data_IF_920586858421
#
_entry.id   IF_920586858421
#
_cell.length_a   1.000
_cell.length_b   1.000
_cell.length_c   1.000
_cell.angle_alpha   90.00
_cell.angle_beta   90.00
_cell.angle_gamma   90.00
#
_symmetry.space_group_name_H-M   'P 1'
#
loop_
_entity.id
_entity.type
_entity.pdbx_description
1 polymer ?
#
# COMPACT_ATOMS: atom_id res chain seq x y z
N UNK A 1 -29.66 46.03 46.39
CA UNK A 1 -29.31 45.38 46.52
C UNK A 1 -29.25 44.45 46.11
N UNK A 2 -29.55 43.63 45.30
CA UNK A 2 -30.03 42.47 44.45
C UNK A 2 -29.69 42.04 42.96
N UNK A 3 -28.48 42.40 42.69
CA UNK A 3 -27.76 42.10 41.46
C UNK A 3 -26.89 42.26 41.74
N UNK A 4 -25.77 41.80 42.86
CA UNK A 4 -24.49 41.10 42.75
C UNK A 4 -24.26 39.84 43.01
N UNK A 5 -25.15 39.77 43.33
CA UNK A 5 -25.05 37.87 44.00
C UNK A 5 -25.14 36.64 43.13
N UNK A 6 -25.70 37.33 41.85
CA UNK A 6 -26.29 36.00 41.22
C UNK A 6 -24.85 36.09 40.25
N UNK A 7 -24.28 36.98 39.94
CA UNK A 7 -23.10 36.57 39.40
C UNK A 7 -21.89 36.19 40.24
N UNK A 8 -21.96 36.04 41.23
CA UNK A 8 -21.18 35.15 41.96
C UNK A 8 -21.30 33.76 41.99
N UNK A 9 -22.54 33.53 41.69
CA UNK A 9 -23.00 31.89 42.17
C UNK A 9 -22.70 31.21 40.50
N UNK A 10 -22.29 32.21 39.26
CA UNK A 10 -22.26 31.18 37.94
C UNK A 10 -20.66 30.76 38.15
N UNK A 11 -19.78 31.39 38.68
CA UNK A 11 -18.69 31.40 38.80
C UNK A 11 -17.77 30.08 39.31
N UNK A 12 -18.73 29.42 39.80
CA UNK A 12 -18.19 28.25 41.06
C UNK A 12 -18.93 26.88 40.65
N UNK A 13 -19.18 26.50 39.15
CA UNK A 13 -19.40 25.40 38.73
C UNK A 13 -18.53 25.39 37.43
N UNK A 14 -17.56 25.69 37.29
CA UNK A 14 -15.96 25.52 36.14
C UNK A 14 -16.01 23.91 37.09
N UNK A 15 -16.36 23.00 36.74
CA UNK A 15 -15.43 21.84 37.29
C UNK A 15 -14.24 22.02 35.98
N UNK A 16 -13.18 21.69 36.63
CA UNK A 16 -11.94 21.60 35.91
C UNK A 16 -12.51 20.40 34.94
N UNK A 17 -11.90 20.64 33.40
CA UNK A 17 -12.25 20.65 32.24
C UNK A 17 -11.55 18.95 32.45
N UNK A 18 -12.26 17.85 32.36
CA UNK A 18 -11.32 16.40 32.08
C UNK A 18 -9.79 17.03 31.40
N UNK A 19 -8.56 16.70 31.29
CA UNK A 19 -7.77 16.47 30.70
C UNK A 19 -8.29 15.56 29.17
N UNK A 20 -7.80 16.82 28.17
CA UNK A 20 -8.31 15.89 26.59
C UNK A 20 -7.36 14.33 26.87
N UNK A 21 -7.60 13.54 25.68
CA UNK A 21 -7.19 12.23 25.53
C UNK A 21 -6.87 12.93 24.03
N UNK A 22 -5.75 12.00 23.84
CA UNK A 22 -4.98 11.82 22.36
C UNK A 22 -5.17 10.86 21.82
N UNK A 23 -4.90 10.51 20.28
CA UNK A 23 -4.72 9.28 19.34
C UNK A 23 -4.46 9.76 18.53
N UNK A 24 -3.40 9.08 17.86
CA UNK A 24 -2.68 9.32 16.78
C UNK A 24 -2.87 8.08 15.85
N UNK A 25 -3.73 8.13 14.39
CA UNK A 25 -4.07 6.80 13.63
C UNK A 25 -3.36 7.41 11.94
N UNK A 26 -3.01 6.09 11.29
CA UNK A 26 -2.94 6.11 10.26
C UNK A 26 -4.21 6.01 9.53
N UNK A 27 -5.10 6.25 8.78
CA UNK A 27 -6.39 6.61 7.99
C UNK A 27 -6.13 5.46 7.17
N UNK A 28 -7.34 4.69 7.07
CA UNK A 28 -7.13 3.55 5.77
C UNK A 28 -8.38 4.21 4.94
N UNK A 29 -7.64 4.63 3.85
CA UNK A 29 -8.65 4.79 2.61
C UNK A 29 -9.09 4.44 1.60
N UNK A 30 -9.15 3.05 2.02
CA UNK A 30 -9.18 1.81 0.89
C UNK A 30 -10.82 0.79 0.99
N UNK A 31 -10.97 0.75 -0.11
CA UNK A 31 -12.37 0.53 -0.51
C UNK A 31 -12.58 -0.91 0.02
N UNK A 32 -11.97 -1.65 -0.36
CA UNK A 32 -11.54 -2.99 -0.01
C UNK A 32 -11.73 -3.93 1.59
N UNK A 33 -11.17 -2.71 2.34
CA UNK A 33 -11.13 -2.75 3.22
C UNK A 33 -12.37 -2.71 4.27
N UNK A 34 -12.37 -1.26 3.93
CA UNK A 34 -14.06 -0.33 4.12
C UNK A 34 -15.16 -1.64 4.01
N UNK A 35 -15.24 -2.24 2.89
CA UNK A 35 -15.94 -3.56 2.25
C UNK A 35 -15.91 -4.63 3.25
N UNK A 36 -14.87 -5.02 3.73
CA UNK A 36 -14.47 -6.05 4.01
C UNK A 36 -14.79 -6.06 5.76
N UNK A 37 -14.52 -4.62 6.44
CA UNK A 37 -14.95 -4.47 7.89
C UNK A 37 -16.45 -4.45 8.03
N UNK A 38 -17.52 -3.64 6.78
CA UNK A 38 -18.81 -3.66 6.46
C UNK A 38 -19.39 -5.00 6.16
N UNK A 39 -19.01 -5.93 5.61
CA UNK A 39 -19.58 -7.82 5.60
C UNK A 39 -18.85 -7.99 7.08
N UNK A 40 -17.89 -7.91 7.34
CA UNK A 40 -17.24 -8.70 8.94
C UNK A 40 -18.47 -8.63 9.69
N UNK A 41 -19.50 -7.22 10.06
CA UNK A 41 -20.63 -7.31 10.77
C UNK A 41 -21.66 -8.42 10.15
N UNK A 42 -21.85 -8.69 9.04
CA UNK A 42 -23.35 -9.86 8.81
C UNK A 42 -22.39 -11.20 9.31
N UNK A 43 -21.35 -11.51 9.49
CA UNK A 43 -20.30 -12.90 10.58
C UNK A 43 -20.72 -12.54 11.55
N UNK A 44 -20.68 -11.39 12.32
CA UNK A 44 -20.58 -11.01 13.68
C UNK A 44 -21.15 -9.69 14.08
N UNK A 45 -22.54 -9.65 14.21
CA UNK A 45 -23.63 -8.81 14.19
C UNK A 45 -22.94 -7.47 15.85
N UNK A 46 -22.84 -6.63 15.21
CA UNK A 46 -22.17 -5.92 16.19
C UNK A 46 -23.43 -4.91 17.03
N UNK A 47 -22.71 -4.51 18.20
CA UNK A 47 -23.65 -2.95 18.57
C UNK A 47 -22.95 -2.16 18.28
N UNK A 48 -23.95 -1.24 18.35
CA UNK A 48 -23.53 0.47 18.26
C UNK A 48 -22.09 0.70 18.98
N UNK A 49 -20.83 1.38 18.45
CA UNK A 49 -20.04 1.21 18.82
C UNK A 49 -18.68 0.20 18.89
N UNK A 50 -19.51 -0.91 18.70
CA UNK A 50 -18.22 -2.19 18.69
C UNK A 50 -17.51 -1.98 17.23
N UNK A 51 -17.69 -0.85 16.33
CA UNK A 51 -17.08 -1.05 14.99
C UNK A 51 -16.85 0.39 14.81
N UNK A 52 -15.85 0.40 13.98
CA UNK A 52 -14.83 1.83 13.55
C UNK A 52 -14.44 1.99 12.23
N UNK A 53 -14.63 3.11 11.93
CA UNK A 53 -13.73 3.19 10.62
C UNK A 53 -12.41 2.67 10.44
N UNK A 54 -12.28 1.78 8.85
CA UNK A 54 -10.92 1.10 9.58
C UNK A 54 -9.54 1.92 9.40
N UNK A 55 -8.65 1.73 10.64
CA UNK A 55 -7.11 2.53 11.03
C UNK A 55 -6.25 1.83 11.20
N UNK A 56 -5.35 2.65 10.90
CA UNK A 56 -4.01 1.98 12.12
C UNK A 56 -3.76 2.88 13.07
N UNK A 57 -3.75 1.92 14.69
CA UNK A 57 -3.14 2.70 15.61
C UNK A 57 -1.61 3.34 15.26
N UNK A 58 -1.20 4.43 15.32
CA UNK A 58 0.04 4.49 15.67
C UNK A 58 0.97 4.87 16.98
N UNK A 59 -0.13 5.56 17.60
CA UNK A 59 0.42 5.85 19.12
C UNK A 59 -0.87 6.59 19.92
N UNK A 60 -0.71 5.76 21.42
CA UNK A 60 -1.43 6.10 22.34
C UNK A 60 -3.29 5.40 22.51
N UNK A 61 -3.81 5.11 23.30
CA UNK A 61 -4.25 6.83 23.52
C UNK A 61 -3.16 7.35 24.76
N UNK A 62 -3.34 8.67 24.96
CA UNK A 62 -2.23 9.35 25.14
C UNK A 62 -3.08 10.70 26.48
N UNK A 63 -2.50 11.31 27.11
CA UNK A 63 -2.94 12.62 28.12
C UNK A 63 -2.03 13.63 28.38
N UNK A 64 -2.35 14.51 28.26
CA UNK A 64 -0.90 15.91 28.89
C UNK A 64 -0.69 16.21 29.98
N UNK A 65 0.21 16.78 30.79
CA UNK A 65 -0.12 16.96 31.85
C UNK A 65 -1.08 18.45 31.92
N UNK A 66 -1.82 18.61 33.54
CA UNK A 66 -2.66 19.71 33.69
C UNK A 66 -1.95 21.32 32.83
N UNK A 67 -2.26 21.99 32.13
CA UNK A 67 -2.08 23.28 31.76
C UNK A 67 -0.76 23.14 30.25
N UNK A 68 -0.46 21.91 30.62
CA UNK A 68 0.37 21.99 28.67
C UNK A 68 -0.55 22.32 27.82
N UNK A 69 0.10 23.35 26.58
CA UNK A 69 -0.80 23.36 25.80
C UNK A 69 -0.87 22.28 24.96
N UNK A 70 -1.96 22.03 23.59
CA UNK A 70 -2.08 21.22 23.14
C UNK A 70 -1.22 21.59 21.42
N UNK A 71 -1.24 22.86 21.20
CA UNK A 71 -0.28 23.03 20.12
C UNK A 71 1.29 22.95 19.93
N UNK A 72 1.62 21.87 20.82
CA UNK A 72 3.18 21.67 21.04
C UNK A 72 2.95 20.08 20.60
N UNK A 73 1.98 19.36 20.38
CA UNK A 73 1.70 18.14 19.75
C UNK A 73 1.82 18.12 18.15
N UNK A 74 1.16 19.31 17.97
CA UNK A 74 1.43 19.53 16.44
C UNK A 74 2.92 19.67 15.76
N UNK A 75 3.66 20.65 16.58
CA UNK A 75 5.53 20.29 15.94
C UNK A 75 6.09 19.09 16.43
N UNK A 76 5.40 18.38 17.56
CA UNK A 76 6.40 17.31 18.03
C UNK A 76 6.34 15.92 16.77
N UNK A 77 4.34 16.11 16.66
CA UNK A 77 4.50 15.07 15.37
C UNK A 77 4.71 15.39 14.17
N UNK A 78 4.63 17.24 13.91
CA UNK A 78 5.24 17.07 12.28
C UNK A 78 7.27 16.68 12.53
N UNK A 79 7.86 17.04 13.59
CA UNK A 79 9.30 16.86 13.60
C UNK A 79 9.44 15.36 13.36
N UNK A 80 8.34 14.35 14.53
CA UNK A 80 8.96 13.56 14.39
C UNK A 80 8.56 12.66 12.92
N UNK A 81 7.66 13.13 11.95
CA UNK A 81 7.15 12.82 10.95
C UNK A 81 8.24 13.19 9.60
N UNK A 82 8.73 13.87 9.95
CA UNK A 82 9.87 14.38 9.10
C UNK A 82 10.78 13.53 8.63
N UNK A 83 10.35 13.69 6.63
CA UNK A 83 11.36 12.57 6.10
C UNK A 83 10.52 11.27 5.66
N UNK A 84 9.43 11.17 6.29
CA UNK A 84 8.34 10.09 5.78
C UNK A 84 7.26 10.66 4.98
N UNK A 85 7.16 9.82 3.91
CA UNK A 85 6.04 10.98 2.95
C UNK A 85 5.04 9.59 2.62
N UNK A 86 5.22 7.95 3.18
CA UNK A 86 4.14 7.31 3.02
C UNK A 86 4.62 6.02 4.02
N UNK A 87 3.57 5.41 5.15
CA UNK A 87 4.15 4.13 5.74
C UNK A 87 3.50 2.95 5.09
N UNK A 88 3.89 1.61 5.31
CA UNK A 88 3.38 0.60 4.31
C UNK A 88 3.34 -0.67 5.33
N UNK A 89 1.99 -1.54 4.70
CA UNK A 89 2.12 -2.90 5.87
C UNK A 89 1.24 -3.57 4.82
N UNK A 90 1.70 -4.90 5.60
CA UNK A 90 0.86 -5.79 4.97
C UNK A 90 0.02 -6.69 5.60
N UNK A 91 -1.09 -6.72 5.23
CA UNK A 91 -2.34 -7.72 5.82
C UNK A 91 -2.03 -8.73 6.41
N UNK A 92 -1.93 -9.26 7.37
CA UNK A 92 -1.87 -10.44 7.78
C UNK A 92 -3.26 -10.71 8.17
N UNK A 93 -3.26 -12.30 8.80
CA UNK A 93 -4.75 -13.55 9.57
C UNK A 93 -5.13 -12.20 10.27
N UNK A 94 -6.45 -12.82 10.79
CA UNK A 94 -7.15 -12.12 12.13
C UNK A 94 -6.49 -12.93 13.41
N UNK A 95 -6.27 -11.77 14.33
CA UNK A 95 -6.06 -11.84 15.49
C UNK A 95 -7.14 -11.74 16.92
N UNK A 96 -6.94 -12.32 17.82
CA UNK A 96 -7.60 -12.06 19.31
C UNK A 96 -7.14 -10.77 20.11
N UNK A 97 -7.26 -9.74 20.27
CA UNK A 97 -7.00 -9.61 21.12
C UNK A 97 -7.70 -8.80 22.46
N UNK A 98 -7.40 -9.14 23.80
CA UNK A 98 -7.77 -8.45 24.99
C UNK A 98 -7.88 -7.18 24.87
N UNK A 99 -8.80 -6.16 25.24
CA UNK A 99 -9.37 -5.37 25.55
C UNK A 99 -10.01 -4.30 27.23
N UNK A 100 -10.12 -3.89 27.75
CA UNK A 100 -10.37 -2.66 28.56
C UNK A 100 -12.12 -3.60 28.84
N UNK A 101 -12.31 -2.91 27.38
CA UNK A 101 -13.94 -3.27 27.42
C UNK A 101 -14.73 -4.75 27.25
N UNK A 102 -13.31 -6.03 26.58
CA UNK A 102 -13.64 -7.32 26.29
C UNK A 102 -12.41 -7.63 25.07
N UNK A 103 -12.87 -8.57 24.56
CA UNK A 103 -12.42 -8.77 23.48
C UNK A 103 -12.56 -8.18 22.02
N UNK A 104 -11.69 -8.53 21.12
CA UNK A 104 -11.65 -7.65 19.66
C UNK A 104 -10.68 -8.53 18.91
N UNK A 105 -11.52 -8.89 17.91
CA UNK A 105 -11.11 -9.07 16.39
C UNK A 105 -10.81 -8.23 15.70
N UNK A 106 -9.24 -8.61 15.21
CA UNK A 106 -8.41 -8.28 14.19
C UNK A 106 -7.76 -8.59 12.93
N UNK A 107 -7.40 -7.78 12.29
CA UNK A 107 -6.32 -7.58 11.59
C UNK A 107 -5.07 -7.46 11.71
N UNK A 108 -4.25 -8.51 11.74
CA UNK A 108 -2.52 -8.50 11.92
C UNK A 108 -2.35 -7.30 11.03
N UNK A 109 -1.06 -6.84 11.04
CA UNK A 109 -0.29 -5.82 10.11
C UNK A 109 0.80 -6.10 10.60
N UNK A 110 1.55 -6.60 9.25
CA UNK A 110 3.60 -6.17 9.10
C UNK A 110 3.83 -5.26 8.68
N UNK A 111 4.32 -4.26 9.78
CA UNK A 111 4.54 -2.94 9.20
C UNK A 111 6.02 -2.88 7.88
N UNK A 112 6.05 -2.45 7.27
CA UNK A 112 7.48 -1.88 6.69
C UNK A 112 8.20 -1.11 7.38
N UNK A 113 9.88 -1.00 7.02
CA UNK A 113 10.85 -0.18 7.62
C UNK A 113 10.37 1.06 8.38
N UNK A 114 9.65 2.05 7.59
CA UNK A 114 9.19 3.48 7.60
C UNK A 114 8.49 3.27 8.23
N UNK A 115 7.01 2.18 9.27
CA UNK A 115 6.19 2.52 9.53
C UNK A 115 6.45 2.58 11.21
N UNK A 116 7.26 1.36 11.20
CA UNK A 116 8.25 1.11 11.83
C UNK A 116 9.61 2.05 12.81
N UNK A 117 9.75 2.87 12.22
CA UNK A 117 10.68 4.38 12.00
C UNK A 117 9.67 5.08 12.56
N UNK A 118 8.88 5.58 12.24
CA UNK A 118 7.86 6.67 11.95
C UNK A 118 7.33 6.33 13.80
N UNK A 119 6.42 4.92 13.94
CA UNK A 119 6.19 4.78 15.27
C UNK A 119 7.47 4.73 16.45
N UNK A 120 8.23 4.76 16.09
CA UNK A 120 9.92 4.98 17.06
C UNK A 120 10.25 6.27 17.35
N UNK A 121 10.25 6.97 16.15
CA UNK A 121 10.37 8.71 16.54
C UNK A 121 8.73 9.07 16.88
N UNK A 122 7.56 8.83 17.05
CA UNK A 122 6.76 9.58 17.27
C UNK A 122 6.74 8.76 19.04
N UNK A 123 7.03 7.51 19.32
CA UNK A 123 7.52 7.51 20.73
C UNK A 123 8.31 8.28 21.20
N UNK A 124 9.79 8.54 20.92
CA UNK A 124 10.40 9.42 21.63
C UNK A 124 10.16 10.82 21.07
N UNK A 125 9.73 11.36 20.70
CA UNK A 125 9.01 12.76 20.72
C UNK A 125 7.78 13.09 21.38
N UNK A 126 7.32 12.07 21.67
CA UNK A 126 5.65 12.16 22.97
C UNK A 126 6.07 11.61 24.09
N UNK A 127 6.56 10.89 24.37
CA UNK A 127 6.99 10.28 25.37
C UNK A 127 7.41 11.61 26.98
N UNK A 128 8.32 12.36 26.85
CA UNK A 128 8.27 13.52 27.55
C UNK A 128 6.91 14.04 27.39
N UNK A 129 6.17 14.51 26.79
CA UNK A 129 4.88 15.54 27.00
C UNK A 129 4.01 14.55 27.36
N UNK A 130 3.76 13.72 27.55
CA UNK A 130 2.81 12.48 28.19
C UNK A 130 2.72 12.67 29.92
N UNK A 131 1.85 13.15 30.24
CA UNK A 131 1.20 12.89 31.45
C UNK A 131 0.98 11.02 31.66
N UNK A 132 0.32 10.45 31.16
CA UNK A 132 0.14 9.05 30.95
C UNK A 132 -0.35 8.65 29.53
N UNK A 133 0.53 7.19 29.41
CA UNK A 133 0.14 6.43 27.90
C UNK A 133 -0.35 5.12 28.27
N UNK A 134 -0.58 4.60 26.69
CA UNK A 134 -1.10 3.18 26.80
C UNK A 134 0.57 2.49 26.97
N UNK A 135 0.33 1.40 27.67
CA UNK A 135 1.32 0.56 27.87
C UNK A 135 2.24 0.45 26.95
N UNK A 136 1.73 -0.28 25.53
CA UNK A 136 1.61 -1.20 24.48
C UNK A 136 3.07 0.31 23.91
N UNK A 137 2.65 1.75 24.13
CA UNK A 137 4.13 2.45 23.94
C UNK A 137 5.00 2.82 24.50
N UNK A 138 5.10 1.81 25.51
CA UNK A 138 6.06 1.88 26.72
C UNK A 138 6.53 0.47 27.15
N UNK A 139 7.84 0.31 26.77
CA UNK A 139 8.76 0.97 25.93
C UNK A 139 8.81 0.59 24.32
N UNK A 140 9.33 1.41 23.61
CA UNK A 140 9.45 1.30 22.07
C UNK A 140 9.56 0.55 21.40
N UNK A 141 8.54 0.04 20.37
CA UNK A 141 8.75 -1.38 19.80
C UNK A 141 7.94 -2.67 19.75
N UNK A 142 7.00 -2.37 20.87
CA UNK A 142 6.29 -3.25 21.72
C UNK A 142 4.37 -2.78 21.20
N UNK A 143 4.51 -2.27 20.21
CA UNK A 143 3.35 -2.14 19.59
C UNK A 143 2.76 -2.97 18.66
N UNK A 144 1.46 -3.74 18.87
CA UNK A 144 1.11 -4.37 17.93
C UNK A 144 0.12 -3.87 17.00
N UNK A 145 1.07 -3.65 15.39
CA UNK A 145 -0.35 -3.07 14.51
C UNK A 145 -1.32 -4.10 14.45
N UNK A 146 -2.44 -3.75 14.29
CA UNK A 146 -3.98 -4.28 13.62
C UNK A 146 -4.69 -2.93 13.22
N UNK A 147 -5.64 -3.69 11.97
CA UNK A 147 -6.97 -3.03 12.03
C UNK A 147 -8.05 -3.54 12.78
N UNK A 148 -8.88 -2.74 13.61
CA UNK A 148 -9.62 -3.52 14.19
C UNK A 148 -11.20 -3.53 13.51
N UNK A 149 -11.79 -5.08 13.76
CA UNK A 149 -12.92 -5.24 12.84
C UNK A 149 -14.00 -5.51 13.95
N UNK A 150 -13.91 -5.81 14.89
CA UNK A 150 -14.64 -5.45 15.89
C UNK A 150 -14.01 -5.76 17.22
N UNK A 151 -14.62 -4.85 18.42
CA UNK A 151 -13.98 -4.88 19.54
C UNK A 151 -15.10 -4.61 20.57
N UNK A 152 -14.82 -4.77 22.09
CA UNK A 152 -15.92 -4.71 23.12
C UNK A 152 -16.39 -6.17 23.61
N UNK A 153 -16.25 -7.10 22.68
CA UNK A 153 -16.78 -8.69 22.89
C UNK A 153 -16.66 -9.41 24.11
N UNK A 154 -18.09 -9.49 24.70
CA UNK A 154 -18.15 -9.88 25.96
C UNK A 154 -17.64 -11.18 26.12
N UNK A 155 -17.33 -11.55 27.42
CA UNK A 155 -16.81 -12.85 27.54
C UNK A 155 -18.17 -13.74 27.66
N UNK A 156 -19.30 -13.71 27.58
CA UNK A 156 -20.62 -14.73 27.28
C UNK A 156 -20.47 -14.64 25.44
N UNK A 157 -20.18 -13.66 24.64
CA UNK A 157 -20.15 -13.93 23.09
C UNK A 157 -19.19 -14.48 22.71
N UNK A 158 -18.00 -14.74 23.39
CA UNK A 158 -16.74 -14.67 22.40
C UNK A 158 -16.37 -15.78 22.23
N UNK A 159 -17.70 -17.34 22.70
CA UNK A 159 -17.24 -18.73 21.83
C UNK A 159 -18.16 -18.65 20.61
N UNK A 160 -19.41 -17.89 20.80
CA UNK A 160 -20.04 -18.41 19.42
C UNK A 160 -19.58 -17.27 18.02
N UNK A 161 -18.50 -15.73 18.47
CA UNK A 161 -18.03 -15.35 17.39
C UNK A 161 -17.08 -15.82 17.26
N UNK A 162 -16.02 -17.07 17.82
CA UNK A 162 -14.88 -17.51 17.35
C UNK A 162 -15.41 -18.70 16.47
N UNK A 163 -16.69 -19.21 16.56
CA UNK A 163 -17.09 -20.69 16.17
C UNK A 163 -17.25 -19.65 14.59
N UNK A 164 -18.63 -18.51 14.56
CA UNK A 164 -18.49 -17.96 13.36
C UNK A 164 -17.47 -17.34 12.31
N UNK A 165 -16.61 -17.22 12.99
CA UNK A 165 -15.28 -16.72 12.61
C UNK A 165 -14.34 -17.89 11.85
N UNK A 166 -14.30 -18.91 12.65
CA UNK A 166 -13.58 -20.04 12.18
C UNK A 166 -14.33 -20.67 11.16
N UNK A 167 -15.99 -20.43 11.17
CA UNK A 167 -16.43 -21.21 10.28
C UNK A 167 -16.79 -20.44 8.35
N UNK A 168 -16.28 -18.89 8.92
CA UNK A 168 -16.52 -18.31 7.42
C UNK A 168 -14.59 -18.07 6.77
N UNK A 169 -13.54 -18.60 7.77
CA UNK A 169 -12.72 -19.08 7.43
C UNK A 169 -12.06 -20.22 6.66
N UNK A 170 -12.82 -21.35 6.48
CA UNK A 170 -12.86 -22.42 6.55
C UNK A 170 -13.50 -22.39 4.88
N UNK A 171 -15.02 -21.89 4.86
CA UNK A 171 -15.70 -21.86 3.65
C UNK A 171 -15.30 -21.26 3.01
N UNK A 172 -14.13 -19.98 2.90
CA UNK A 172 -13.82 -18.77 2.53
C UNK A 172 -12.56 -19.72 1.49
N UNK A 173 -11.77 -20.70 2.20
CA UNK A 173 -11.22 -21.52 1.38
C UNK A 173 -11.60 -22.55 0.23
N UNK A 174 -12.98 -22.91 0.33
CA UNK A 174 -13.49 -23.79 -0.62
C UNK A 174 -14.28 -23.28 -1.55
N UNK A 175 -14.22 -21.84 -1.52
CA UNK A 175 -15.61 -21.34 -2.57
C UNK A 175 -14.21 -20.10 -3.64
N UNK A 176 -13.93 -20.90 -4.44
CA UNK A 176 -13.30 -19.97 -6.04
C UNK A 176 -13.84 -20.49 -7.54
N UNK A 177 -15.05 -20.50 -7.08
CA UNK A 177 -15.62 -20.30 -8.50
C UNK A 177 -17.51 -19.62 -8.38
N UNK A 178 -17.73 -18.58 -8.93
CA UNK A 178 -19.02 -18.14 -9.24
C UNK A 178 -20.01 -17.80 -8.33
N UNK A 179 -19.43 -17.37 -6.96
CA UNK A 179 -20.37 -16.83 -5.97
C UNK A 179 -19.72 -16.39 -4.48
N UNK A 180 -20.26 -15.06 -4.71
CA UNK A 180 -19.45 -14.34 -3.43
C UNK A 180 -19.81 -14.61 -1.83
N UNK A 181 -19.57 -14.82 -0.97
CA UNK A 181 -19.69 -15.83 0.22
C UNK A 181 -18.67 -14.72 0.87
N UNK A 182 -18.77 -14.78 2.54
CA UNK A 182 -17.89 -13.53 2.96
C UNK A 182 -16.74 -14.02 3.49
N UNK A 183 -15.77 -14.44 2.68
CA UNK A 183 -14.48 -14.88 3.45
C UNK A 183 -13.76 -13.33 4.43
N UNK A 184 -13.17 -14.53 5.64
CA UNK A 184 -12.49 -13.10 6.51
C UNK A 184 -11.29 -13.10 5.73
N UNK A 185 -11.10 -12.76 4.80
CA UNK A 185 -9.50 -12.59 4.22
C UNK A 185 -10.28 -11.55 3.44
N UNK A 186 -9.37 -10.41 3.66
CA UNK A 186 -8.87 -9.03 2.98
C UNK A 186 -9.41 -9.68 0.82
N UNK A 187 -10.49 -10.17 0.53
CA UNK A 187 -10.20 -10.65 -1.19
C UNK A 187 -9.15 -10.29 -1.77
N UNK A 188 -7.97 -10.94 -1.99
CA UNK A 188 -7.04 -10.85 -2.85
C UNK A 188 -6.19 -9.43 -2.62
N UNK A 189 -5.60 -9.00 -1.30
CA UNK A 189 -4.42 -8.11 -0.74
C UNK A 189 -3.43 -8.54 -0.11
N UNK A 190 -2.78 -9.77 -0.56
CA UNK A 190 -1.13 -9.68 -0.66
C UNK A 190 -0.30 -8.43 -0.84
N UNK A 191 -0.36 -7.56 -1.54
CA UNK A 191 -0.26 -6.36 -2.02
C UNK A 191 0.09 -5.61 -0.23
N UNK A 192 1.37 -5.08 -0.72
CA UNK A 192 1.44 -3.41 0.50
C UNK A 192 0.44 -2.85 0.78
N UNK A 193 -0.11 -2.57 1.48
CA UNK A 193 -1.00 -1.27 2.10
C UNK A 193 -0.50 0.13 2.28
N UNK A 194 -0.41 1.23 1.46
CA UNK A 194 -0.16 2.44 1.59
C UNK A 194 -1.12 3.03 2.05
N UNK A 195 0.03 4.22 3.69
CA UNK A 195 -0.68 5.21 4.11
C UNK A 195 -0.14 5.96 3.54
N UNK A 196 -1.19 7.54 3.71
CA UNK A 196 -0.78 8.97 3.24
C UNK A 196 -0.67 10.17 4.69
N UNK A 197 -1.38 9.64 5.56
CA UNK A 197 -2.14 10.70 6.52
C UNK A 197 -2.27 10.13 7.50
N UNK A 198 -1.75 10.65 8.61
CA UNK A 198 -2.12 10.70 9.79
C UNK A 198 -3.00 11.57 10.62
N UNK A 199 -4.23 11.42 11.28
CA UNK A 199 -4.96 11.82 12.01
C UNK A 199 -4.60 11.95 13.68
N UNK A 200 -4.75 12.81 14.37
CA UNK A 200 -4.77 13.53 15.47
C UNK A 200 -6.05 13.97 16.10
N UNK A 201 -6.40 12.52 16.96
CA UNK A 201 -8.11 12.90 17.52
C UNK A 201 -7.49 13.87 18.83
N UNK A 202 -8.47 14.82 19.40
CA UNK A 202 -8.46 15.20 20.42
C UNK A 202 -10.27 15.04 21.50
N UNK A 203 -10.20 14.37 22.65
CA UNK A 203 -11.76 13.82 23.15
C UNK A 203 -12.17 12.89 22.15
N UNK A 204 -11.65 12.46 21.39
CA UNK A 204 -12.48 11.21 20.61
C UNK A 204 -12.75 11.44 18.94
N UNK A 205 -12.85 13.06 18.95
CA UNK A 205 -12.91 13.93 17.40
C UNK A 205 -11.95 13.85 16.77
N UNK A 206 -11.83 13.82 15.34
CA UNK A 206 -10.51 14.79 14.15
C UNK A 206 -10.50 15.89 14.79
N UNK A 207 -9.16 16.20 15.14
CA UNK A 207 -8.84 17.30 15.14
C UNK A 207 -8.13 18.26 14.15
N UNK A 208 -6.96 17.08 13.67
CA UNK A 208 -6.13 17.66 12.54
C UNK A 208 -5.37 16.65 12.12
N UNK A 209 -5.45 16.70 10.66
CA UNK A 209 -4.92 15.52 9.86
C UNK A 209 -3.40 15.62 9.32
N UNK A 210 -2.34 15.13 9.39
CA UNK A 210 -0.80 15.76 8.95
C UNK A 210 -1.18 15.04 7.26
N UNK A 211 -1.12 15.36 6.23
CA UNK A 211 -0.67 14.70 5.22
C UNK A 211 1.30 14.75 5.23
N UNK A 212 1.56 13.24 4.90
CA UNK A 212 3.17 12.94 5.21
C UNK A 212 3.89 13.16 3.62
N UNK A 213 3.10 13.10 2.41
CA UNK A 213 3.67 13.40 0.87
C UNK A 213 4.14 15.37 1.38
N UNK A 214 3.19 15.83 1.75
CA UNK A 214 3.01 17.05 2.10
C UNK A 214 4.07 17.66 3.18
N UNK A 215 3.86 16.99 4.54
CA UNK A 215 4.25 17.71 5.61
C UNK A 215 3.44 18.80 5.42
N UNK A 216 2.00 18.86 5.49
CA UNK A 216 1.15 20.01 5.98
C UNK A 216 0.41 19.57 6.58
N UNK A 217 -0.25 19.90 7.97
CA UNK A 217 -1.84 20.01 8.69
C UNK A 217 -2.69 20.30 8.00
N UNK A 218 -3.96 19.66 7.59
CA UNK A 218 -4.85 19.36 7.54
C UNK A 218 -5.97 20.18 8.58
N UNK A 219 -6.66 21.03 8.12
CA UNK A 219 -8.24 21.28 8.93
C UNK A 219 -9.26 20.12 9.42
N UNK A 220 -9.98 19.74 10.25
CA UNK A 220 -11.02 18.85 9.82
C UNK A 220 -11.85 18.97 8.38
N UNK A 221 -11.97 20.13 8.08
CA UNK A 221 -12.82 19.98 6.84
C UNK A 221 -11.99 19.49 5.51
N UNK A 222 -10.86 20.23 5.66
CA UNK A 222 -9.61 19.75 4.45
C UNK A 222 -10.02 18.38 4.54
N UNK A 223 -9.21 17.69 5.67
CA UNK A 223 -9.17 16.23 5.87
C UNK A 223 -10.51 15.16 5.17
N UNK A 224 -11.50 16.23 4.88
CA UNK A 224 -12.75 15.35 4.10
C UNK A 224 -12.40 15.71 2.39
N UNK A 225 -11.88 16.53 1.99
CA UNK A 225 -11.89 17.05 1.18
C UNK A 225 -11.11 15.89 0.11
N UNK A 226 -11.97 15.21 -1.40
CA UNK A 226 -11.54 14.15 -2.06
C UNK A 226 -10.37 14.53 -3.15
N UNK A 227 -10.65 15.97 -3.42
CA UNK A 227 -9.61 16.52 -3.86
C UNK A 227 -7.98 16.53 -3.31
N UNK A 228 -7.79 16.74 -2.26
CA UNK A 228 -6.70 17.18 -1.44
C UNK A 228 -5.90 15.47 -1.64
N UNK A 229 -7.03 14.37 -1.44
CA UNK A 229 -6.73 12.89 -1.61
C UNK A 229 -5.68 12.16 -2.72
N UNK A 230 -6.41 13.29 -4.15
CA UNK A 230 -5.80 13.22 -5.75
C UNK A 230 -4.80 13.82 -5.33
N UNK A 231 -4.49 14.86 -4.97
CA UNK A 231 -3.08 15.74 -4.93
C UNK A 231 -1.96 14.92 -4.35
N UNK A 232 -2.27 14.64 -3.04
CA UNK A 232 -1.62 14.05 -1.89
C UNK A 232 -0.80 12.48 -2.94
N UNK A 233 -1.64 12.01 -3.41
CA UNK A 233 -1.42 10.23 -4.22
C UNK A 233 -0.42 10.97 -5.14
N UNK A 234 -0.83 11.38 -6.07
CA UNK A 234 -0.36 12.52 -7.26
C UNK A 234 1.07 12.35 -6.67
N UNK A 235 1.37 13.64 -5.57
CA UNK A 235 2.63 13.84 -5.19
C UNK A 235 4.08 13.00 -4.64
N UNK A 236 3.08 11.54 -4.28
CA UNK A 236 3.34 10.89 -3.36
C UNK A 236 4.21 9.59 -4.91
N UNK A 237 3.20 9.72 -5.57
CA UNK A 237 3.68 8.75 -7.61
C UNK A 237 4.80 9.74 -8.18
N UNK A 238 4.71 11.23 -7.74
CA UNK A 238 5.88 11.43 -8.64
C UNK A 238 7.55 11.39 -7.52
N UNK A 239 7.00 11.96 -6.45
CA UNK A 239 8.12 11.94 -5.34
C UNK A 239 8.87 10.35 -5.05
N UNK A 240 8.14 9.34 -5.50
CA UNK A 240 8.35 8.10 -5.56
C UNK A 240 9.04 7.10 -6.87
N UNK A 241 8.64 8.22 -7.71
CA UNK A 241 9.31 7.93 -9.67
C UNK A 241 8.01 6.87 -9.87
N UNK A 242 6.75 6.65 -9.49
CA UNK A 242 5.97 6.07 -9.71
C UNK A 242 5.01 6.77 -11.35
N UNK A 243 5.23 7.64 -11.02
CA UNK A 243 4.61 8.97 -12.46
C UNK A 243 5.25 9.50 -12.21
N UNK A 244 5.89 9.54 -13.94
CA UNK A 244 6.76 10.38 -14.49
C UNK A 244 6.52 11.73 -15.23
N UNK A 245 7.07 13.18 -14.85
CA UNK A 245 6.88 14.16 -15.12
C UNK A 245 7.10 14.65 -16.38
N UNK A 246 8.01 14.40 -17.72
CA UNK A 246 8.72 14.42 -18.28
C UNK A 246 9.59 13.67 -19.09
N UNK A 247 10.09 13.48 -20.07
CA UNK A 247 11.19 12.65 -21.18
C UNK A 247 12.40 12.34 -19.76
N UNK A 248 12.36 10.66 -20.25
CA UNK A 248 13.72 10.26 -19.57
C UNK A 248 14.66 9.23 -20.52
N UNK A 249 14.34 10.15 -21.78
CA UNK A 249 14.89 8.75 -22.43
C UNK A 249 16.52 8.74 -22.88
N UNK A 250 16.76 7.45 -22.75
CA UNK A 250 18.02 7.26 -23.03
C UNK A 250 18.94 7.92 -24.20
N UNK A 251 19.99 8.04 -24.87
CA UNK A 251 21.10 8.63 -25.73
C UNK A 251 20.88 7.86 -26.95
N UNK A 252 21.16 6.18 -26.73
CA UNK A 252 20.56 5.29 -27.74
C UNK A 252 19.82 4.55 -27.79
N UNK A 253 19.08 3.92 -28.73
CA UNK A 253 18.44 3.44 -28.53
C UNK A 253 18.39 1.75 -27.82
N UNK A 254 17.43 1.37 -27.29
CA UNK A 254 17.37 0.35 -26.45
C UNK A 254 16.87 -0.52 -26.28
N UNK A 255 16.85 -1.68 -25.95
CA UNK A 255 15.87 -2.67 -25.53
C UNK A 255 14.70 -2.57 -24.59
N UNK A 256 14.21 -2.51 -24.32
CA UNK A 256 13.11 -2.19 -22.65
C UNK A 256 11.99 -3.30 -22.72
N UNK A 257 12.08 -3.66 -21.61
CA UNK A 257 10.71 -5.06 -20.79
C UNK A 257 10.18 -4.04 -19.78
N UNK A 258 8.38 -4.43 -20.07
CA UNK A 258 7.45 -4.18 -19.10
C UNK A 258 6.56 -5.24 -19.17
N UNK A 259 5.47 -5.49 -17.94
CA UNK A 259 4.69 -6.57 -18.23
C UNK A 259 3.16 -6.09 -17.58
N UNK A 260 2.16 -6.58 -17.44
CA UNK A 260 0.77 -6.14 -16.88
C UNK A 260 0.42 -4.32 -16.64
N UNK A 261 0.16 -4.08 -17.76
CA UNK A 261 -0.45 -3.02 -17.96
C UNK A 261 -1.68 -2.77 -17.47
N UNK A 262 -2.31 -3.68 -17.62
CA UNK A 262 -4.23 -3.89 -17.28
C UNK A 262 -4.17 -2.30 -17.46
N UNK A 263 -4.66 -1.82 -18.65
CA UNK A 263 -5.67 -0.87 -19.03
C UNK A 263 -6.78 -0.63 -18.96
N UNK A 264 -7.47 -0.09 -18.69
CA UNK A 264 -8.82 -0.27 -18.40
C UNK A 264 -9.63 -1.60 -16.75
N UNK A 265 -8.65 -1.79 -16.19
CA UNK A 265 -8.74 -2.74 -15.74
C UNK A 265 -8.83 -1.75 -14.28
N UNK A 266 -10.57 -1.36 -13.34
CA UNK A 266 -10.45 -1.06 -12.10
C UNK A 266 -10.27 -2.09 -11.01
N UNK A 267 -10.12 -3.15 -11.43
CA UNK A 267 -10.04 -4.01 -9.93
C UNK A 267 -8.35 -4.05 -10.08
N UNK A 268 -7.65 -4.19 -10.70
CA UNK A 268 -6.20 -3.69 -9.89
C UNK A 268 -5.69 -3.40 -9.72
N UNK A 269 -6.35 -1.84 -9.27
CA UNK A 269 -5.58 -0.96 -8.34
C UNK A 269 -6.14 -1.59 -7.07
N UNK A 270 -6.94 -2.11 -6.75
CA UNK A 270 -7.48 -2.68 -5.82
C UNK A 270 -6.45 -3.84 -5.06
N UNK A 271 -6.77 -4.94 -6.38
CA UNK A 271 -6.06 -5.83 -6.24
C UNK A 271 -4.22 -5.75 -6.04
N UNK A 272 -3.76 -4.80 -6.50
CA UNK A 272 -2.01 -4.47 -6.05
C UNK A 272 -2.17 -3.43 -5.30
N UNK A 273 -3.16 -2.91 -4.88
CA UNK A 273 -3.06 -1.45 -4.29
C UNK A 273 -2.04 -0.20 -4.93
N UNK A 274 -2.09 -0.26 -6.36
CA UNK A 274 -1.79 0.54 -7.02
C UNK A 274 -2.22 2.04 -6.84
N UNK A 275 -1.41 2.85 -6.62
CA UNK A 275 -1.39 4.30 -5.73
C UNK A 275 -1.88 5.40 -6.84
N UNK A 276 -3.24 4.33 -7.94
CA UNK A 276 -4.37 5.52 -8.48
C UNK A 276 -5.88 5.13 -7.87
N UNK A 277 -6.46 6.50 -8.09
CA UNK A 277 -7.93 6.68 -7.72
C UNK A 277 -8.62 6.41 -8.49
N UNK A 278 -8.55 6.29 -9.37
CA UNK A 278 -9.40 5.98 -10.59
C UNK A 278 -8.50 5.15 -11.87
N UNK A 279 -9.25 4.00 -12.96
CA UNK A 279 -8.76 3.84 -13.88
C UNK A 279 -8.44 4.52 -15.06
N UNK A 280 -8.71 5.44 -15.32
CA UNK A 280 -8.56 6.45 -16.40
C UNK A 280 -7.08 7.67 -15.56
N UNK A 281 -7.38 7.99 -14.48
CA UNK A 281 -5.73 8.59 -14.00
C UNK A 281 -5.35 7.02 -14.04
N UNK A 282 -4.97 6.10 -13.91
CA UNK A 282 -3.93 4.92 -14.15
C UNK A 282 -3.62 4.83 -15.91
N UNK A 283 -4.19 4.51 -16.48
CA UNK A 283 -4.56 4.29 -17.41
C UNK A 283 -3.42 6.27 -18.16
N UNK A 284 -4.16 6.89 -17.81
CA UNK A 284 -3.16 7.82 -18.68
C UNK A 284 -1.50 7.97 -18.23
N UNK A 285 -1.58 7.81 -16.63
CA UNK A 285 0.31 7.58 -16.27
C UNK A 285 0.94 6.71 -16.67
N UNK A 286 0.32 5.46 -16.96
CA UNK A 286 1.20 4.13 -17.68
C UNK A 286 1.62 4.33 -19.33
N UNK A 287 0.28 5.43 -19.45
CA UNK A 287 0.63 6.43 -21.50
C UNK A 287 1.77 6.98 -21.24
N UNK A 288 1.61 8.12 -20.15
CA UNK A 288 2.85 9.01 -20.29
C UNK A 288 4.21 8.61 -19.47
N UNK A 289 4.52 7.28 -18.88
CA UNK A 289 5.25 6.86 -17.81
C UNK A 289 5.96 5.85 -19.71
N UNK A 290 5.47 5.20 -19.98
CA UNK A 290 5.81 4.50 -21.32
C UNK A 290 6.62 5.35 -22.24
N UNK A 291 5.83 6.45 -23.06
CA UNK A 291 6.22 7.65 -23.82
C UNK A 291 7.20 8.94 -23.76
N UNK A 292 7.11 8.87 -22.23
CA UNK A 292 8.80 9.36 -21.52
C UNK A 292 9.84 8.86 -21.67
N UNK A 293 9.82 7.19 -21.54
CA UNK A 293 10.38 6.63 -21.32
C UNK A 293 11.57 5.66 -22.63
N UNK A 294 10.43 5.43 -23.34
CA UNK A 294 10.58 5.02 -25.02
C UNK A 294 10.31 5.99 -25.78
N UNK A 295 11.46 5.73 -26.66
CA UNK A 295 11.10 6.46 -28.32
C UNK A 295 11.11 5.84 -29.45
N UNK A 296 10.61 6.50 -30.47
CA UNK A 296 10.05 5.59 -31.87
C UNK A 296 11.02 4.32 -31.98
N UNK A 297 12.15 4.83 -32.00
CA UNK A 297 13.63 3.97 -32.38
C UNK A 297 13.99 2.93 -31.13
N UNK A 298 13.83 2.97 -30.15
CA UNK A 298 13.41 1.77 -29.34
C UNK A 298 12.93 0.31 -29.31
N UNK A 299 13.28 -0.72 -29.11
CA UNK A 299 12.31 -1.78 -29.30
C UNK A 299 11.74 -2.02 -27.88
N UNK A 300 10.68 -2.34 -27.65
CA UNK A 300 9.96 -2.74 -26.40
C UNK A 300 9.29 -4.07 -26.13
N UNK A 301 9.84 -4.90 -25.57
CA UNK A 301 9.33 -6.40 -25.18
C UNK A 301 8.49 -6.51 -24.26
N UNK A 302 7.15 -6.10 -24.66
CA UNK A 302 5.92 -6.17 -23.86
C UNK A 302 5.42 -8.10 -23.58
N UNK A 303 5.22 -8.03 -21.93
CA UNK A 303 5.07 -9.00 -21.40
C UNK A 303 3.66 -9.64 -21.12
N UNK A 304 3.07 -9.28 -22.04
CA UNK A 304 1.13 -9.86 -22.11
C UNK A 304 -0.01 -8.81 -20.69
N UNK A 305 -0.68 -9.05 -20.98
CA UNK A 305 -1.56 -8.43 -20.01
C UNK A 305 -2.11 -7.30 -20.21
N UNK A 306 -2.22 -6.75 -21.56
CA UNK A 306 -2.12 -5.10 -22.14
C UNK A 306 -3.11 -4.36 -21.15
N UNK A 307 -4.95 -5.34 -21.56
CA UNK A 307 -5.88 -4.56 -21.19
C UNK A 307 -6.52 -5.99 -20.61
N UNK A 308 -7.52 -5.13 -19.78
CA UNK A 308 -8.87 -6.27 -19.02
C UNK A 308 -9.92 -5.47 -18.55
N UNK A 309 -11.22 -5.92 -18.62
CA UNK A 309 -12.14 -5.61 -18.14
C UNK A 309 -13.54 -5.27 -19.58
N UNK A 310 -14.72 -5.20 -19.25
CA UNK A 310 -15.62 -5.10 -20.04
C UNK A 310 -15.67 -3.68 -21.03
N UNK A 311 -15.43 -2.66 -20.22
CA UNK A 311 -15.32 -1.35 -20.54
C UNK A 311 -14.11 -0.81 -21.01
N UNK A 312 -13.47 -1.52 -20.89
CA UNK A 312 -12.02 -1.62 -21.56
C UNK A 312 -11.90 -0.93 -22.92
N UNK A 313 -11.49 -0.18 -23.50
CA UNK A 313 -10.76 -0.05 -25.17
C UNK A 313 -10.40 -1.46 -25.73
N UNK A 314 -10.22 -1.46 -27.09
CA UNK A 314 -9.60 -2.41 -27.75
C UNK A 314 -8.29 -2.11 -27.56
N UNK A 315 -7.33 -3.27 -27.62
CA UNK A 315 -5.73 -3.50 -27.34
C UNK A 315 -5.06 -2.39 -28.27
N UNK A 316 -5.42 -2.68 -29.69
CA UNK A 316 -5.44 -1.22 -31.09
C UNK A 316 -5.00 -0.04 -29.89
N UNK A 317 -6.54 0.68 -29.29
CA UNK A 317 -6.81 1.51 -28.57
C UNK A 317 -5.34 2.20 -27.93
N UNK A 318 -4.64 1.28 -27.55
CA UNK A 318 -3.41 1.54 -26.62
C UNK A 318 -2.18 1.28 -27.42
N UNK A 319 -1.97 0.37 -28.13
CA UNK A 319 -1.04 -0.09 -29.02
C UNK A 319 -0.77 0.83 -29.78
N UNK A 320 -1.35 1.36 -30.33
CA UNK A 320 -1.37 2.74 -31.34
C UNK A 320 -1.18 4.13 -30.28
N UNK A 321 -1.26 4.52 -29.44
CA UNK A 321 -0.73 5.46 -28.42
C UNK A 321 1.04 5.12 -27.96
N UNK A 322 1.53 3.69 -27.86
CA UNK A 322 2.61 3.27 -27.17
C UNK A 322 3.95 3.74 -28.45
N UNK A 323 4.85 4.58 -27.95
CA UNK A 323 6.06 4.65 -28.39
C UNK A 323 6.58 3.40 -28.34
N UNK A 324 7.35 3.35 -29.13
CA UNK A 324 8.95 2.17 -29.95
C UNK A 324 8.36 1.42 -30.95
N UNK A 325 8.68 0.19 -31.00
CA UNK A 325 8.73 -1.16 -31.95
C UNK A 325 8.46 -1.81 -30.69
N UNK A 326 7.02 -2.61 -30.75
CA UNK A 326 6.66 -3.86 -29.35
C UNK A 326 6.76 -4.91 -30.12
N UNK A 327 7.53 -5.77 -30.12
CA UNK A 327 7.04 -6.95 -29.65
C UNK A 327 6.55 -7.56 -28.37
N UNK A 328 5.16 -7.87 -28.81
CA UNK A 328 4.41 -8.14 -27.76
C UNK A 328 4.54 -9.84 -27.72
N UNK A 329 4.40 -10.46 -26.63
CA UNK A 329 4.80 -12.19 -25.29
C UNK A 329 2.84 -12.15 -24.92
N UNK A 330 2.20 -12.97 -25.61
CA UNK A 330 0.69 -12.89 -25.06
C UNK A 330 0.50 -13.76 -23.84
N UNK A 331 -0.15 -12.75 -23.21
CA UNK A 331 -0.69 -12.79 -21.39
C UNK A 331 -1.84 -13.77 -21.62
N UNK A 332 -2.23 -13.91 -20.77
CA UNK A 332 -3.56 -14.59 -20.04
C UNK A 332 -4.66 -13.95 -20.42
N UNK A 333 -4.60 -13.00 -20.27
CA UNK A 333 -5.43 -11.88 -19.99
C UNK A 333 -5.77 -11.23 -21.90
N UNK A 334 -5.36 -11.50 -22.53
CA UNK A 334 -4.83 -10.87 -24.03
C UNK A 334 -6.18 -11.67 -24.78
N UNK A 335 -6.45 -11.13 -25.51
CA UNK A 335 -6.86 -11.47 -26.52
C UNK A 335 -5.71 -11.68 -27.71
N UNK A 336 -5.95 -12.99 -28.85
CA UNK A 336 -4.71 -12.73 -29.56
C UNK A 336 -4.61 -11.70 -30.20
N UNK A 337 -3.13 -11.06 -29.78
CA UNK A 337 -2.69 -10.14 -30.63
C UNK A 337 -2.02 -10.18 -32.14
N UNK A 338 -1.91 -9.44 -33.25
CA UNK A 338 -1.62 -9.78 -34.25
C UNK A 338 0.07 -9.75 -34.21
N UNK A 339 1.04 -10.91 -34.45
CA UNK A 339 2.64 -11.08 -34.23
C UNK A 339 2.95 -10.95 -32.62
N UNK A 340 2.07 -11.62 -32.08
CA UNK A 340 2.70 -11.91 -30.57
C UNK A 340 2.74 -13.67 -30.89
N UNK A 341 4.04 -13.60 -29.95
CA UNK A 341 4.66 -14.70 -29.40
C UNK A 341 4.21 -14.86 -28.24
N UNK A 342 4.66 -16.23 -27.76
CA UNK A 342 4.44 -17.17 -26.52
C UNK A 342 5.83 -16.73 -25.31
N UNK A 343 6.32 -16.79 -26.17
CA UNK A 343 8.26 -16.23 -25.87
C UNK A 343 9.34 -15.92 -26.70
N UNK A 344 10.05 -15.14 -25.97
CA UNK A 344 11.47 -14.85 -26.86
C UNK A 344 12.67 -15.10 -26.46
N UNK A 345 13.27 -15.64 -26.91
CA UNK A 345 14.81 -14.79 -26.60
C UNK A 345 15.76 -14.23 -26.88
N UNK A 346 16.13 -13.19 -26.05
CA UNK A 346 16.91 -12.53 -26.05
C UNK A 346 18.69 -12.25 -25.46
N UNK A 347 19.73 -11.93 -26.14
CA UNK A 347 20.71 -11.84 -25.50
C UNK A 347 21.11 -10.12 -25.35
N UNK A 348 21.82 -10.03 -23.86
CA UNK A 348 22.15 -8.51 -23.65
C UNK A 348 23.26 -8.56 -22.64
N UNK A 349 24.61 -8.22 -23.74
CA UNK A 349 25.46 -8.20 -22.94
C UNK A 349 26.19 -9.25 -22.61
N UNK A 350 26.19 -10.15 -23.72
CA UNK A 350 26.65 -11.85 -23.38
C UNK A 350 25.54 -12.63 -22.46
N UNK A 351 24.51 -12.14 -21.59
CA UNK A 351 23.75 -12.47 -20.46
C UNK A 351 22.00 -12.98 -21.67
N UNK A 352 21.94 -14.19 -21.95
CA UNK A 352 20.86 -14.88 -22.11
C UNK A 352 19.49 -14.71 -21.86
N UNK A 353 18.54 -13.69 -21.78
CA UNK A 353 17.23 -13.86 -21.18
C UNK A 353 15.86 -14.59 -22.12
N UNK A 354 15.05 -15.42 -21.45
CA UNK A 354 14.08 -15.96 -21.39
C UNK A 354 12.82 -14.90 -21.13
N UNK A 355 12.25 -14.41 -22.33
CA UNK A 355 10.94 -13.09 -22.05
C UNK A 355 9.78 -14.14 -22.13
N UNK A 356 9.01 -14.51 -21.17
CA UNK A 356 7.93 -15.10 -20.88
C UNK A 356 6.82 -14.56 -20.14
N UNK A 357 5.80 -14.24 -20.35
CA UNK A 357 4.89 -13.87 -19.29
C UNK A 357 3.87 -14.88 -18.29
N UNK A 358 4.03 -15.87 -18.48
CA UNK A 358 4.16 -16.77 -16.65
C UNK A 358 4.75 -17.45 -16.82
N UNK A 359 5.41 -17.09 -15.67
CA UNK A 359 6.79 -18.45 -15.26
C UNK A 359 6.62 -19.49 -14.39
N UNK A 360 5.14 -19.77 -14.74
CA UNK A 360 4.79 -21.48 -14.42
C UNK A 360 5.16 -22.49 -16.40
N UNK A 361 5.19 -21.36 -17.29
CA UNK A 361 5.76 -22.03 -18.38
C UNK A 361 6.67 -22.52 -19.16
N UNK A 362 7.85 -21.60 -18.43
CA UNK A 362 9.04 -21.79 -18.64
C UNK A 362 9.37 -23.43 -19.31
N UNK A 363 9.90 -23.45 -20.16
CA UNK A 363 10.34 -24.66 -20.61
C UNK A 363 11.20 -25.53 -19.67
N UNK A 364 12.00 -26.89 -19.27
CA UNK A 364 12.43 -27.20 -18.99
C UNK A 364 13.73 -27.43 -18.91
N UNK A 365 13.92 -27.09 -20.57
CA UNK A 365 15.62 -26.83 -20.98
C UNK A 365 15.75 -25.83 -21.57
N UNK A 366 15.39 -25.07 -21.09
CA UNK A 366 15.56 -23.30 -20.52
C UNK A 366 16.67 -23.03 -20.23
N UNK A 367 17.72 -21.87 -20.28
CA UNK A 367 18.85 -21.43 -19.86
C UNK A 367 19.27 -19.80 -19.92
N UNK A 368 19.37 -19.38 -19.04
CA UNK A 368 19.82 -18.16 -18.92
C UNK A 368 18.70 -17.42 -17.69
N UNK A 369 18.41 -16.85 -18.35
CA UNK A 369 17.73 -15.33 -16.85
C UNK A 369 16.32 -15.64 -17.61
N UNK A 370 15.40 -15.55 -16.59
CA UNK A 370 13.92 -15.62 -16.78
C UNK A 370 13.53 -14.13 -16.82
N UNK A 371 13.30 -13.75 -17.58
CA UNK A 371 12.21 -12.52 -17.69
C UNK A 371 10.88 -12.66 -17.74
N UNK A 372 9.54 -12.39 -16.92
CA UNK A 372 8.17 -12.91 -16.57
C UNK A 372 7.51 -11.44 -16.26
N UNK A 373 6.28 -11.46 -16.04
CA UNK A 373 5.09 -10.81 -15.99
C UNK A 373 4.38 -11.85 -14.56
N UNK A 374 2.80 -11.38 -14.89
CA UNK A 374 1.98 -12.29 -14.45
C UNK A 374 1.90 -12.40 -13.35
N UNK A 375 2.77 -12.24 -12.10
CA UNK A 375 2.40 -12.34 -11.05
C UNK A 375 2.98 -10.94 -10.24
N UNK A 376 2.24 -10.74 -9.91
CA UNK A 376 2.40 -8.84 -9.26
C UNK A 376 3.02 -8.94 -8.01
N UNK A 377 2.80 -7.33 -7.04
CA UNK A 377 3.41 -7.39 -5.78
C UNK A 377 2.47 -7.89 -4.74
N UNK A 378 2.37 -9.40 -4.98
CA UNK A 378 1.38 -9.74 -4.14
C UNK A 378 2.18 -11.14 -3.28
N UNK A 379 3.01 -11.43 -3.84
CA UNK A 379 4.27 -12.97 -3.37
C UNK A 379 5.80 -12.23 -3.74
N UNK A 380 5.79 -10.98 -3.01
CA UNK A 380 7.36 -10.80 -3.20
C UNK A 380 8.91 -11.69 -2.35
N UNK A 381 8.47 -12.84 -2.10
CA UNK A 381 9.22 -13.56 -1.36
C UNK A 381 9.77 -14.75 -2.64
N UNK A 382 8.57 -15.40 -3.34
CA UNK A 382 8.66 -15.87 -4.43
C UNK A 382 8.90 -15.59 -5.67
N UNK A 383 8.26 -14.37 -6.04
CA UNK A 383 8.19 -13.42 -7.47
C UNK A 383 8.69 -11.93 -7.18
N UNK A 384 9.96 -12.34 -6.00
CA UNK A 384 10.15 -10.75 -6.74
C UNK A 384 11.17 -9.66 -7.67
N UNK A 385 11.47 -8.42 -7.56
CA UNK A 385 12.06 -8.01 -9.18
C UNK A 385 13.08 -8.75 -9.42
N UNK A 386 13.87 -9.16 -8.57
CA UNK A 386 15.08 -10.22 -8.95
C UNK A 386 15.14 -11.34 -8.12
N UNK A 387 15.54 -12.53 -8.26
CA UNK A 387 15.93 -13.58 -7.51
C UNK A 387 16.88 -14.31 -8.14
N UNK A 388 18.13 -14.38 -7.39
CA UNK A 388 19.70 -14.36 -8.28
C UNK A 388 19.34 -15.74 -7.85
N UNK A 389 18.41 -16.81 -6.72
CA UNK A 389 19.18 -18.10 -6.51
C UNK A 389 18.11 -19.19 -7.63
N UNK A 390 16.53 -18.36 -8.61
CA UNK A 390 16.33 -18.69 -9.29
C UNK A 390 16.10 -18.01 -10.94
N UNK A 391 17.20 -17.26 -10.66
CA UNK A 391 17.36 -16.48 -11.70
C UNK A 391 16.60 -15.97 -12.52
N UNK A 392 15.62 -15.39 -12.06
CA UNK A 392 14.08 -14.58 -12.51
C UNK A 392 14.29 -13.50 -12.20
N UNK A 393 13.48 -12.41 -12.99
CA UNK A 393 13.50 -11.03 -12.72
C UNK A 393 11.32 -10.47 -13.39
N UNK A 394 11.19 -10.12 -12.30
CA UNK A 394 9.52 -9.94 -12.23
C UNK A 394 9.53 -8.25 -12.62
N UNK A 395 8.94 -8.36 -14.39
CA UNK A 395 8.75 -6.91 -14.69
C UNK A 395 7.60 -6.66 -14.72
N UNK A 396 6.48 -7.13 -13.77
CA UNK A 396 5.55 -6.84 -13.33
C UNK A 396 4.89 -5.18 -13.21
N UNK A 397 4.04 -4.15 -14.01
CA UNK A 397 4.36 -2.68 -13.47
C UNK A 397 4.58 -2.25 -12.43
N UNK A 398 3.97 -2.81 -11.57
CA UNK A 398 4.41 -2.44 -9.90
C UNK A 398 5.41 -2.70 -9.53
N UNK A 399 6.48 -3.36 -10.20
CA UNK A 399 7.78 -3.50 -9.51
C UNK A 399 9.08 -2.75 -10.32
N UNK A 400 8.24 -1.97 -11.29
CA UNK A 400 9.15 -1.29 -12.87
C UNK A 400 8.71 0.23 -12.27
N UNK A 401 8.01 0.32 -11.15
CA UNK A 401 7.22 1.64 -11.19
C UNK A 401 6.45 2.30 -12.10
N UNK A 402 6.12 1.26 -12.79
CA UNK A 402 5.09 2.13 -14.16
C UNK A 402 5.31 2.47 -15.30
N UNK A 403 6.83 2.21 -15.40
CA UNK A 403 7.34 2.50 -16.56
C UNK A 403 8.25 1.38 -16.98
N UNK A 404 8.20 1.41 -18.74
CA UNK A 404 9.74 0.59 -19.19
C UNK A 404 11.20 0.59 -18.49
N UNK A 405 11.26 -1.33 -18.29
CA UNK A 405 12.86 -0.96 -17.31
C UNK A 405 13.69 -1.14 -18.90
N UNK A 406 14.80 -0.77 -18.90
CA UNK A 406 15.67 -0.81 -20.16
C UNK A 406 16.61 -2.76 -19.60
N UNK A 407 16.79 -3.23 -20.50
CA UNK A 407 17.73 -4.42 -20.84
C UNK A 407 18.97 -4.66 -19.88
N UNK A 408 19.76 -2.98 -20.28
CA UNK A 408 20.99 -3.07 -20.33
C UNK A 408 20.82 -2.58 -18.49
N UNK A 409 19.76 -2.00 -17.99
CA UNK A 409 19.68 -1.50 -16.48
C UNK A 409 19.71 -2.75 -15.89
N UNK A 410 18.67 -4.03 -16.11
CA UNK A 410 18.61 -5.35 -15.78
C UNK A 410 19.92 -5.90 -15.81
N UNK A 411 20.36 -6.21 -17.19
CA UNK A 411 21.83 -6.34 -16.90
C UNK A 411 22.61 -6.34 -16.05
N UNK A 412 22.68 -5.26 -15.76
CA UNK A 412 23.64 -4.69 -14.83
C UNK A 412 23.14 -4.85 -13.55
N UNK A 413 22.06 -5.26 -12.96
CA UNK A 413 21.27 -5.97 -11.49
C UNK A 413 21.50 -7.37 -11.84
N UNK A 414 22.03 -8.35 -12.86
CA UNK A 414 21.77 -9.43 -12.87
C UNK A 414 23.73 -9.67 -12.87
N UNK A 415 24.67 -8.97 -13.02
CA UNK A 415 26.19 -9.02 -12.89
C UNK A 415 25.80 -8.44 -11.24
N UNK A 416 25.25 -7.94 -10.50
CA UNK A 416 25.36 -7.10 -9.40
C UNK A 416 25.33 -8.37 -8.08
N UNK A 417 23.78 -8.97 -8.54
CA UNK A 417 23.25 -10.26 -7.36
C UNK A 417 24.07 -11.54 -7.23
N UNK A 418 23.91 -11.56 -6.54
CA UNK A 418 25.28 -13.27 -5.82
C UNK A 418 24.31 -14.12 -5.92
N UNK A 419 24.16 -15.85 -6.48
CA UNK A 419 23.43 -16.71 -5.78
C UNK A 419 22.97 -16.46 -4.09
N UNK A 420 21.61 -16.72 -3.86
CA UNK A 420 20.54 -16.69 -2.79
C UNK A 420 20.05 -15.36 -2.49
N UNK A 421 20.53 -14.25 -3.05
CA UNK A 421 20.32 -13.01 -3.01
C UNK A 421 18.62 -12.69 -3.71
N UNK A 422 18.15 -11.61 -2.88
CA UNK A 422 16.60 -11.16 -3.64
C UNK A 422 16.91 -10.57 -3.50
N UNK A 423 16.14 -9.08 -4.45
CA UNK A 423 15.77 -7.80 -4.25
C UNK A 423 14.09 -7.88 -4.73
N UNK A 424 13.55 -7.41 -3.66
CA UNK A 424 11.77 -6.86 -3.92
C UNK A 424 11.17 -6.48 -4.96
N UNK A 425 12.29 -5.25 -4.92
CA UNK A 425 11.67 -4.06 -5.26
C UNK A 425 12.84 -3.50 -6.73
N UNK A 426 12.50 -2.90 -7.91
CA UNK A 426 13.64 -1.92 -8.66
C UNK A 426 14.29 -1.23 -8.08
N UNK A 427 14.08 -0.45 -6.63
CA UNK A 427 14.80 0.40 -6.00
C UNK A 427 15.74 -0.31 -4.90
N UNK A 428 15.11 -1.41 -4.35
CA UNK A 428 16.31 -2.28 -3.93
C UNK A 428 17.44 -3.33 -4.58
N UNK A 429 17.05 -3.64 -6.27
CA UNK A 429 18.15 -3.70 -6.89
C UNK A 429 19.34 -2.80 -7.45
N UNK A 430 18.27 -0.84 -7.46
CA UNK A 430 19.46 -0.08 -7.56
C UNK A 430 20.50 0.05 -6.42
N UNK A 431 19.97 -0.04 -5.15
CA UNK A 431 20.42 -0.27 -3.67
C UNK A 431 21.64 -1.16 -3.84
N UNK A 432 21.22 -2.45 -4.09
CA UNK A 432 22.31 -3.74 -3.98
C UNK A 432 23.38 -3.45 -5.08
N UNK A 433 23.21 -2.82 -6.20
CA UNK A 433 24.33 -2.63 -7.27
C UNK A 433 25.34 -1.70 -7.08
N UNK A 434 24.41 -0.30 -6.29
CA UNK A 434 25.28 1.03 -6.30
C UNK A 434 26.43 0.62 -4.88
N UNK A 435 25.71 -0.37 -3.73
CA UNK A 435 26.33 -0.92 -2.85
C UNK A 435 27.98 -1.84 -3.11
N UNK A 436 28.32 -2.38 -4.58
CA UNK A 436 29.27 -3.18 -4.98
C UNK A 436 29.95 -2.32 -5.56
N UNK A 437 31.41 -2.90 -5.16
CA UNK A 437 33.00 -2.14 -5.97
C UNK A 437 32.31 -2.98 -7.08
N UNK A 438 32.53 -2.05 -8.13
CA UNK A 438 32.28 -2.58 -9.84
C UNK A 438 33.64 -3.42 -10.04
#
# INVERSE_FOLDING_TARGET
>A
MRSVCSRRRRARRRGTRRPATYLILARIHDHGIATLASRFTEITPARSGETRAPHVTLFGPFGLPAGSPDSILLDRIREAASGTEAVTCMIGDPLWLRGRKGMAITLSLAPDTNMVGLYRKLVTALSPETAWCTWIDRPPGSRIFHISLRVSISRSEIHAVRSRVREALQTGREYREGGVAPAIHADGCSSPLTLFRMALLRRGSLWKELDLVRGTWLSRAEAFNPDLWVITRREYRISQGLQLTGPVYRTTPGIFVISDLHFGHTNIIRYCHRPFSSVIEMDTVLLDNWNFTVRPDDLVIYLGDLRYGRGAPPADHFLNRLQGNITSIIGNHDDPLPGAVPSLMVTCQDIPFLCIHNPGEVPEDSHGWVIHGHIHNNDLERYPFINGEQRTINVSAELVKYAPVSLDEIASFVRAIRPGEKAATLDEARRLRDSRPG
#
